data_IF_293940460337
#
_entry.id   IF_293940460337
#
_cell.length_a   1.000
_cell.length_b   1.000
_cell.length_c   1.000
_cell.angle_alpha   90.00
_cell.angle_beta   90.00
_cell.angle_gamma   90.00
#
_symmetry.space_group_name_H-M   'P 1'
#
loop_
_entity.id
_entity.type
_entity.pdbx_description
1 polymer ?
#
# COMPACT_ATOMS: atom_id res chain seq x y z
N UNK A 1 -91.00 5.23 13.87
CA UNK A 1 -91.26 3.56 12.79
C UNK A 1 -89.88 4.15 11.67
N UNK A 2 -89.03 3.45 11.76
CA UNK A 2 -87.90 2.67 10.43
C UNK A 2 -88.15 3.74 9.56
N UNK A 3 -86.90 4.03 8.62
CA UNK A 3 -85.57 3.70 8.63
C UNK A 3 -84.56 4.66 7.91
N UNK A 4 -83.29 4.64 8.25
CA UNK A 4 -82.39 5.17 7.18
C UNK A 4 -80.95 4.29 7.16
N UNK A 5 -81.07 3.19 6.44
CA UNK A 5 -79.59 2.55 6.18
C UNK A 5 -77.88 3.45 5.24
N UNK A 6 -77.52 2.75 5.55
CA UNK A 6 -75.88 2.99 4.93
C UNK A 6 -75.57 2.78 3.88
N UNK A 7 -74.96 3.87 2.93
CA UNK A 7 -74.22 4.01 2.03
C UNK A 7 -72.77 3.88 2.19
N UNK A 8 -71.69 3.39 1.99
CA UNK A 8 -69.75 3.78 1.83
C UNK A 8 -69.76 4.56 0.59
N UNK A 9 -68.70 5.18 0.78
CA UNK A 9 -67.20 5.10 0.23
C UNK A 9 -67.34 5.45 -1.23
N UNK A 10 -66.59 6.36 -1.66
CA UNK A 10 -65.87 6.24 -3.01
C UNK A 10 -64.48 7.38 -2.75
N UNK A 11 -63.63 7.55 -1.84
CA UNK A 11 -62.44 8.17 -2.67
C UNK A 11 -61.66 7.36 -3.22
N UNK A 12 -61.61 7.70 -4.21
CA UNK A 12 -60.67 6.60 -5.53
C UNK A 12 -59.27 7.58 -5.34
N UNK A 13 -58.52 6.11 -5.08
CA UNK A 13 -57.01 6.16 -6.01
C UNK A 13 -55.89 7.13 -5.24
N UNK A 14 -55.13 6.50 -4.52
CA UNK A 14 -54.11 7.49 -4.03
C UNK A 14 -52.69 7.94 -5.13
N UNK A 15 -51.70 8.63 -4.59
CA UNK A 15 -50.85 9.54 -5.27
C UNK A 15 -49.26 8.57 -5.57
N UNK A 16 -48.89 7.73 -5.73
CA UNK A 16 -47.56 6.92 -5.60
C UNK A 16 -47.25 5.70 -6.73
N UNK A 17 -47.40 5.91 -7.80
CA UNK A 17 -46.58 5.75 -8.67
C UNK A 17 -46.17 6.74 -9.67
N UNK A 18 -45.71 8.04 -9.34
CA UNK A 18 -44.78 8.47 -10.50
C UNK A 18 -43.35 7.49 -10.48
N UNK A 19 -43.29 7.19 -11.75
CA UNK A 19 -42.39 6.35 -11.78
C UNK A 19 -41.06 7.48 -12.44
N UNK A 20 -40.10 7.35 -11.30
CA UNK A 20 -38.99 8.29 -10.97
C UNK A 20 -37.88 7.70 -12.60
N UNK A 21 -37.84 8.67 -13.12
CA UNK A 21 -36.61 8.60 -14.58
C UNK A 21 -35.75 7.73 -13.85
N UNK A 22 -35.03 6.65 -14.59
CA UNK A 22 -33.78 6.12 -14.07
C UNK A 22 -33.07 6.85 -14.50
N UNK A 23 -32.25 7.78 -13.58
CA UNK A 23 -30.89 8.38 -14.01
C UNK A 23 -29.61 7.37 -14.92
N UNK A 24 -29.92 7.21 -15.94
CA UNK A 24 -28.96 6.43 -17.02
C UNK A 24 -27.22 6.93 -16.58
N UNK A 25 -27.14 7.74 -16.33
CA UNK A 25 -25.74 8.48 -16.16
C UNK A 25 -24.90 7.86 -14.93
N UNK A 26 -26.11 7.86 -13.76
CA UNK A 26 -25.66 7.63 -12.47
C UNK A 26 -25.55 5.27 -12.38
N UNK A 27 -26.07 5.20 -13.05
CA UNK A 27 -26.02 3.57 -13.42
C UNK A 27 -25.28 3.25 -13.81
N UNK A 28 -24.74 4.08 -14.98
CA UNK A 28 -23.19 3.67 -15.92
C UNK A 28 -22.38 4.08 -14.50
N UNK A 29 -22.37 5.32 -13.94
CA UNK A 29 -21.65 5.70 -12.73
C UNK A 29 -21.10 4.66 -11.89
N UNK A 30 -22.72 4.09 -11.12
CA UNK A 30 -21.93 2.98 -10.54
C UNK A 30 -21.87 1.79 -10.95
N UNK A 31 -21.50 1.31 -12.44
CA UNK A 31 -21.14 0.54 -12.53
C UNK A 31 -19.86 0.24 -12.96
N UNK A 32 -19.59 1.48 -13.43
CA UNK A 32 -17.71 1.90 -13.70
C UNK A 32 -17.09 2.32 -12.11
N UNK A 33 -18.24 2.46 -11.01
CA UNK A 33 -17.37 2.36 -9.91
C UNK A 33 -17.17 0.93 -9.36
N UNK A 34 -18.29 -0.07 -9.39
CA UNK A 34 -17.97 -1.70 -9.10
C UNK A 34 -17.33 -2.21 -9.41
N UNK A 35 -16.78 -1.92 -11.41
CA UNK A 35 -15.84 -2.51 -12.10
C UNK A 35 -14.46 -2.05 -11.30
N UNK A 36 -14.25 -0.65 -11.31
CA UNK A 36 -12.76 0.11 -10.84
C UNK A 36 -12.63 -0.36 -9.10
N UNK A 37 -13.54 -0.77 -8.57
CA UNK A 37 -13.07 -1.10 -7.42
C UNK A 37 -13.06 -2.68 -7.57
N UNK A 38 -13.36 -3.68 -8.29
CA UNK A 38 -13.04 -4.78 -8.14
C UNK A 38 -11.54 -4.95 -8.66
N UNK A 39 -11.36 -4.44 -9.68
CA UNK A 39 -10.51 -4.27 -9.98
C UNK A 39 -8.99 -3.47 -9.57
N UNK A 40 -9.18 -3.28 -8.22
CA UNK A 40 -8.37 -2.46 -7.61
C UNK A 40 -8.01 -3.45 -6.71
N UNK A 41 -9.24 -3.98 -5.92
CA UNK A 41 -9.10 -4.51 -4.89
C UNK A 41 -9.32 -6.38 -4.83
N UNK A 42 -9.91 -6.62 -6.39
CA UNK A 42 -9.74 -8.02 -6.54
C UNK A 42 -8.01 -8.66 -5.93
N UNK A 43 -6.92 -8.66 -6.33
CA UNK A 43 -6.00 -8.96 -6.65
C UNK A 43 -5.33 -8.83 -5.01
N UNK A 44 -5.75 -8.13 -4.51
CA UNK A 44 -5.66 -8.12 -2.92
C UNK A 44 -6.29 -8.96 -2.15
N UNK A 45 -7.52 -8.77 -2.06
CA UNK A 45 -8.35 -9.98 -2.00
C UNK A 45 -7.77 -11.09 -1.94
N UNK A 46 -7.14 -12.01 -3.15
CA UNK A 46 -6.69 -12.94 -3.88
C UNK A 46 -4.99 -12.86 -2.98
N UNK A 47 -4.86 -12.29 -2.64
CA UNK A 47 -3.45 -12.25 -1.88
C UNK A 47 -3.76 -12.46 -0.46
N UNK A 48 -4.70 -11.87 0.27
CA UNK A 48 -5.25 -12.58 1.62
C UNK A 48 -6.06 -13.48 1.60
N UNK A 49 -6.96 -14.03 0.89
CA UNK A 49 -7.08 -15.65 0.76
C UNK A 49 -6.41 -16.44 0.23
N UNK A 50 -5.21 -16.27 -0.51
CA UNK A 50 -4.03 -17.25 -0.70
C UNK A 50 -3.19 -17.46 0.51
N UNK A 51 -2.94 -16.15 1.51
CA UNK A 51 -2.60 -16.67 2.59
C UNK A 51 -2.85 -17.98 3.33
N UNK A 52 -4.25 -17.87 3.53
CA UNK A 52 -4.66 -18.69 3.99
C UNK A 52 -4.72 -20.74 3.23
N UNK A 53 -4.13 -20.89 2.05
CA UNK A 53 -4.30 -21.37 1.27
C UNK A 53 -2.66 -22.65 1.88
N UNK A 54 -2.72 -23.79 2.00
CA UNK A 54 -1.19 -24.41 1.53
C UNK A 54 -0.54 -24.26 0.74
N UNK A 55 0.81 -24.54 0.58
CA UNK A 55 1.91 -24.54 -0.65
C UNK A 55 1.45 -25.04 -1.69
N UNK A 56 0.68 -26.31 -1.70
CA UNK A 56 0.20 -27.15 -2.47
C UNK A 56 -0.82 -26.50 -3.29
N UNK A 57 -2.20 -26.27 -2.58
CA UNK A 57 -3.21 -25.40 -2.88
C UNK A 57 -2.56 -24.33 -3.41
N UNK A 58 -2.19 -23.32 -3.39
CA UNK A 58 -1.76 -21.89 -3.64
C UNK A 58 -0.83 -22.16 -5.02
N UNK A 59 -0.39 -23.57 -5.58
CA UNK A 59 0.50 -24.34 -6.65
C UNK A 59 -0.34 -25.04 -7.52
N UNK A 60 -1.27 -25.61 -7.22
CA UNK A 60 -2.13 -26.79 -7.85
C UNK A 60 -2.32 -26.13 -8.94
N UNK A 61 -3.22 -26.90 -10.10
CA UNK A 61 -3.34 -26.84 -11.39
C UNK A 61 -4.33 -27.52 -11.43
N UNK A 62 -5.65 -27.23 -12.05
CA UNK A 62 -6.55 -25.55 -12.47
C UNK A 62 -6.10 -24.85 -10.53
N UNK A 63 -5.67 -23.67 -11.01
CA UNK A 63 -5.96 -22.56 -9.32
C UNK A 63 -7.05 -22.80 -8.56
N UNK A 64 -6.67 -22.90 -7.85
CA UNK A 64 -7.78 -22.52 -6.25
C UNK A 64 -8.08 -20.91 -6.04
N UNK A 65 -9.31 -20.58 -6.51
CA UNK A 65 -9.89 -19.43 -6.12
C UNK A 65 -10.50 -18.87 -4.44
N UNK A 66 -10.23 -20.37 -3.87
CA UNK A 66 -11.12 -19.97 -2.43
C UNK A 66 -10.40 -21.44 -1.62
N UNK A 67 -9.85 -21.43 -0.59
CA UNK A 67 -9.26 -22.52 0.08
C UNK A 67 -10.53 -23.72 0.39
N UNK A 68 -9.78 -25.03 0.27
CA UNK A 68 -10.43 -26.07 0.26
C UNK A 68 -10.91 -26.02 2.09
N UNK A 69 -9.69 -26.02 2.96
CA UNK A 69 -8.96 -25.89 3.98
C UNK A 69 -8.27 -24.86 4.80
N UNK A 70 -9.37 -23.76 4.65
CA UNK A 70 -8.55 -22.25 5.72
C UNK A 70 -7.68 -23.02 6.80
N UNK A 71 -6.11 -22.48 6.18
CA UNK A 71 -5.57 -23.24 7.70
C UNK A 71 -4.44 -21.52 8.36
N UNK A 72 -4.00 -21.75 8.97
CA UNK A 72 -3.18 -20.64 9.43
C UNK A 72 -1.75 -21.34 10.19
N UNK A 73 -1.69 -21.99 8.69
CA UNK A 73 0.14 -22.49 9.36
C UNK A 73 0.88 -21.86 8.74
N UNK A 74 0.60 -21.02 7.58
CA UNK A 74 1.41 -19.54 6.76
C UNK A 74 1.90 -18.52 8.21
N UNK A 75 1.36 -18.68 9.55
CA UNK A 75 0.96 -17.50 10.13
C UNK A 75 1.73 -18.04 11.08
N UNK A 76 1.40 -19.45 11.80
CA UNK A 76 2.07 -19.85 13.04
C UNK A 76 3.98 -19.86 12.48
N UNK A 77 4.05 -20.16 11.32
CA UNK A 77 5.71 -20.35 10.75
C UNK A 77 6.69 -18.89 10.77
N UNK A 78 5.97 -17.91 11.25
CA UNK A 78 6.35 -16.65 11.88
C UNK A 78 7.23 -17.25 13.01
N UNK A 79 6.50 -17.59 14.17
CA UNK A 79 6.73 -17.64 15.65
C UNK A 79 7.08 -18.86 16.20
N UNK A 80 6.77 -20.22 15.29
CA UNK A 80 6.83 -21.55 16.01
C UNK A 80 7.59 -21.99 15.13
N UNK A 81 9.10 -22.60 15.53
CA UNK A 81 10.49 -22.84 14.80
C UNK A 81 9.85 -24.51 14.30
N UNK A 82 8.94 -25.58 15.53
CA UNK A 82 8.67 -26.63 15.11
C UNK A 82 7.54 -26.58 13.56
N UNK A 83 7.33 -25.59 13.17
CA UNK A 83 6.09 -25.37 12.45
C UNK A 83 6.95 -25.28 10.76
N UNK A 84 7.98 -24.53 10.99
CA UNK A 84 9.18 -24.11 9.90
C UNK A 84 9.73 -25.36 9.71
N UNK A 85 10.28 -26.33 10.75
CA UNK A 85 11.04 -27.79 10.63
C UNK A 85 10.08 -28.63 10.13
N UNK A 86 8.87 -28.64 9.98
CA UNK A 86 7.67 -29.36 9.79
C UNK A 86 7.72 -29.28 8.16
N UNK A 87 7.74 -28.01 7.92
CA UNK A 87 8.17 -27.29 6.19
C UNK A 87 8.83 -27.41 5.85
N UNK A 88 10.33 -27.97 6.62
CA UNK A 88 11.54 -28.30 6.05
C UNK A 88 11.59 -29.59 5.47
N UNK A 89 11.29 -30.60 5.84
CA UNK A 89 11.29 -31.57 5.98
C UNK A 89 11.01 -32.00 4.52
N UNK A 90 9.45 -31.88 3.80
CA UNK A 90 8.96 -31.89 2.26
C UNK A 90 10.04 -31.01 1.29
N UNK A 91 11.15 -31.23 1.27
CA UNK A 91 11.48 -30.79 -0.27
C UNK A 91 11.68 -29.43 -0.67
N UNK A 92 12.52 -28.22 0.31
CA UNK A 92 13.33 -27.26 -0.14
C UNK A 92 13.62 -26.18 0.95
N UNK A 93 14.70 -26.47 0.89
CA UNK A 93 15.89 -25.88 2.23
C UNK A 93 15.47 -24.00 2.49
N UNK A 94 14.83 -23.58 1.11
CA UNK A 94 14.68 -21.79 0.77
C UNK A 94 13.86 -21.22 1.34
N UNK A 95 12.25 -22.04 1.70
CA UNK A 95 11.32 -21.36 2.10
C UNK A 95 11.03 -21.27 3.80
N UNK A 96 11.63 -22.39 4.23
CA UNK A 96 11.50 -22.43 5.46
C UNK A 96 12.59 -21.01 6.28
N UNK A 97 13.51 -21.35 6.37
CA UNK A 97 14.28 -20.32 6.16
C UNK A 97 14.12 -18.42 6.23
N UNK A 98 13.37 -18.13 4.94
CA UNK A 98 13.25 -16.72 4.84
C UNK A 98 11.99 -16.77 5.71
N UNK A 99 11.34 -17.47 5.66
CA UNK A 99 10.29 -17.23 6.51
C UNK A 99 10.11 -16.69 7.82
N UNK A 100 11.37 -17.86 9.02
CA UNK A 100 11.82 -17.36 10.30
C UNK A 100 12.41 -15.66 10.39
N UNK A 101 13.20 -14.80 9.41
CA UNK A 101 13.91 -14.05 9.09
C UNK A 101 12.28 -12.75 9.50
N UNK A 102 10.98 -13.14 8.17
CA UNK A 102 9.97 -11.75 8.18
C UNK A 102 10.04 -10.90 9.69
N UNK A 103 9.51 -11.41 10.83
CA UNK A 103 9.87 -10.63 11.98
C UNK A 103 10.77 -9.67 11.84
N UNK A 104 11.68 -10.26 12.00
CA UNK A 104 13.00 -9.48 12.35
C UNK A 104 13.11 -8.44 10.96
N UNK A 105 12.82 -8.64 9.81
CA UNK A 105 13.03 -7.89 8.68
C UNK A 105 12.05 -6.77 8.83
N UNK A 106 11.00 -7.44 9.62
CA UNK A 106 9.39 -6.32 9.43
C UNK A 106 9.77 -5.70 10.71
N UNK A 107 10.34 -5.43 11.77
CA UNK A 107 10.86 -4.60 12.60
C UNK A 107 11.86 -3.70 12.34
N UNK A 108 12.78 -3.96 11.45
CA UNK A 108 13.87 -3.30 10.43
C UNK A 108 13.12 -2.51 9.55
N UNK A 109 11.99 -2.62 8.84
CA UNK A 109 11.34 -1.69 7.73
C UNK A 109 10.41 -1.09 8.19
N UNK A 110 9.59 -1.26 9.69
CA UNK A 110 9.12 -0.19 10.52
C UNK A 110 10.21 0.84 11.30
N UNK A 111 11.38 0.38 11.77
CA UNK A 111 12.60 1.52 12.12
C UNK A 111 12.90 2.45 10.58
N UNK A 112 13.48 1.55 9.76
CA UNK A 112 13.28 2.32 8.55
C UNK A 112 12.70 4.05 7.89
N UNK A 113 11.09 3.04 8.00
CA UNK A 113 10.37 3.73 7.55
C UNK A 113 9.97 4.97 7.97
N UNK A 114 9.51 4.50 9.43
CA UNK A 114 9.48 6.23 10.59
C UNK A 114 10.51 7.00 10.82
N UNK A 115 12.38 6.25 10.64
CA UNK A 115 12.85 7.28 10.62
C UNK A 115 13.30 8.14 9.57
N UNK A 116 13.41 7.79 8.16
CA UNK A 116 13.27 8.07 6.93
C UNK A 116 12.18 9.24 7.27
N UNK A 117 11.05 8.93 7.33
CA UNK A 117 9.49 9.48 7.17
C UNK A 117 9.59 10.95 8.10
N UNK A 118 10.20 10.67 9.37
CA UNK A 118 10.13 11.92 10.67
C UNK A 118 11.41 12.69 9.75
N UNK A 119 12.65 12.21 9.78
CA UNK A 119 13.93 13.05 9.46
C UNK A 119 13.81 13.42 7.80
N UNK A 120 12.75 13.07 7.30
CA UNK A 120 12.44 14.25 5.83
C UNK A 120 11.24 15.22 6.33
N UNK A 121 10.40 14.84 7.08
CA UNK A 121 9.44 16.10 7.08
C UNK A 121 10.66 17.27 8.51
N UNK A 122 11.48 16.86 8.95
CA UNK A 122 12.15 18.31 9.76
C UNK A 122 13.58 18.04 9.04
N UNK A 123 14.29 17.65 8.39
CA UNK A 123 15.27 17.94 7.33
C UNK A 123 14.63 19.00 6.06
N UNK A 124 13.84 17.92 5.68
CA UNK A 124 12.73 18.74 3.99
C UNK A 124 12.29 20.21 4.55
N UNK A 125 11.73 20.23 5.59
CA UNK A 125 10.98 21.55 6.10
C UNK A 125 11.72 22.79 6.07
N UNK A 126 13.13 21.82 7.47
CA UNK A 126 13.88 23.26 7.18
C UNK A 126 14.87 23.93 6.02
N UNK A 127 15.29 22.34 5.32
CA UNK A 127 15.97 23.04 3.69
C UNK A 127 14.56 23.78 2.78
N UNK A 128 13.37 23.70 2.45
CA UNK A 128 11.96 24.05 1.63
C UNK A 128 11.83 25.38 2.11
N UNK A 129 12.07 25.88 3.50
CA UNK A 129 11.64 27.23 4.20
C UNK A 129 12.10 28.19 3.27
N UNK A 130 13.73 28.34 3.63
CA UNK A 130 14.27 29.49 2.58
C UNK A 130 13.74 29.52 0.96
N UNK A 131 13.66 28.38 0.42
CA UNK A 131 12.99 28.21 -1.17
C UNK A 131 11.91 29.06 -1.56
N UNK A 132 11.17 28.67 -0.37
CA UNK A 132 9.62 29.18 -0.34
C UNK A 132 9.54 30.44 -0.24
N UNK A 133 10.36 31.24 0.84
CA UNK A 133 9.81 32.13 1.27
C UNK A 133 10.77 33.83 0.96
N UNK A 134 12.15 33.01 0.51
CA UNK A 134 12.80 33.83 0.32
C UNK A 134 13.69 34.30 -1.33
N UNK A 135 13.94 35.04 -1.86
CA UNK A 135 13.98 35.60 -2.95
C UNK A 135 16.02 35.64 -3.20
N UNK A 136 16.74 34.68 -3.35
CA UNK A 136 17.70 34.56 -3.81
C UNK A 136 18.28 33.94 -4.88
N UNK A 137 19.45 34.68 -5.10
CA UNK A 137 20.07 34.62 -7.12
C UNK A 137 20.26 32.99 -7.12
N UNK A 138 19.77 31.99 -7.71
CA UNK A 138 19.89 30.41 -8.21
C UNK A 138 18.98 29.96 -7.55
N UNK A 139 18.33 29.96 -7.41
CA UNK A 139 17.17 29.15 -6.25
C UNK A 139 16.51 28.24 -7.02
N UNK A 140 16.24 28.25 -8.61
CA UNK A 140 15.72 27.40 -9.25
C UNK A 140 16.36 26.95 -9.76
N UNK A 141 17.75 27.28 -10.23
CA UNK A 141 19.24 26.59 -10.52
C UNK A 141 19.19 25.23 -9.45
N UNK A 142 19.72 25.60 -8.12
CA UNK A 142 19.33 24.82 -7.17
C UNK A 142 17.80 23.68 -6.97
N UNK A 143 17.25 24.07 -6.70
CA UNK A 143 15.69 23.17 -7.18
C UNK A 143 15.98 22.32 -7.93
N UNK A 144 15.85 22.66 -9.25
CA UNK A 144 16.02 21.89 -10.91
C UNK A 144 17.44 21.02 -10.42
N UNK A 145 18.42 21.45 -9.94
CA UNK A 145 19.69 20.47 -9.71
C UNK A 145 19.65 19.10 -8.69
N UNK A 146 18.55 19.41 -7.35
CA UNK A 146 17.84 18.81 -6.90
C UNK A 146 17.27 17.52 -7.58
N UNK A 147 16.86 17.82 -8.45
CA UNK A 147 15.64 17.09 -8.80
C UNK A 147 15.96 16.47 -10.46
N UNK A 148 17.32 16.78 -10.88
CA UNK A 148 17.94 16.07 -11.75
C UNK A 148 18.53 14.84 -10.73
N UNK A 149 19.76 14.82 -9.90
CA UNK A 149 19.89 13.71 -9.15
C UNK A 149 19.14 12.59 -8.98
N UNK A 150 17.41 12.79 -9.18
CA UNK A 150 16.53 11.67 -8.80
C UNK A 150 16.26 10.99 -10.65
N UNK A 151 16.77 11.81 -11.65
CA UNK A 151 17.14 11.07 -12.99
C UNK A 151 18.14 10.50 -13.37
N UNK A 152 19.28 10.35 -12.15
CA UNK A 152 20.19 8.96 -12.36
C UNK A 152 19.41 7.70 -11.94
N UNK A 153 19.68 6.62 -12.68
CA UNK A 153 19.30 5.33 -13.13
C UNK A 153 19.53 4.70 -11.46
N UNK A 154 18.86 4.31 -10.45
CA UNK A 154 18.92 3.64 -9.27
C UNK A 154 20.24 2.92 -9.06
N UNK A 155 20.32 2.06 -10.87
CA UNK A 155 20.72 0.37 -10.78
C UNK A 155 22.35 1.14 -11.01
N UNK A 156 22.34 2.11 -11.43
CA UNK A 156 23.94 3.21 -11.88
C UNK A 156 24.53 3.46 -10.65
N UNK A 157 23.82 3.73 -9.45
CA UNK A 157 24.37 4.13 -8.07
C UNK A 157 24.61 3.01 -7.03
N UNK A 158 23.84 1.89 -7.41
CA UNK A 158 24.12 0.67 -6.44
C UNK A 158 25.65 0.65 -6.39
N UNK A 159 26.27 0.48 -7.26
CA UNK A 159 28.29 0.20 -6.92
C UNK A 159 28.90 1.08 -6.22
N UNK A 160 28.50 2.56 -6.35
CA UNK A 160 29.25 3.79 -5.46
C UNK A 160 28.82 3.78 -4.46
N UNK A 161 27.19 3.54 -4.35
CA UNK A 161 26.75 3.61 -2.82
C UNK A 161 26.86 2.59 -2.25
N UNK A 162 26.91 1.57 -2.41
CA UNK A 162 28.19 -0.11 -1.97
C UNK A 162 29.26 0.46 -1.69
N UNK A 163 30.39 0.52 -2.27
CA UNK A 163 31.85 1.19 -1.99
C UNK A 163 31.88 2.71 -0.57
N UNK A 164 30.43 3.40 -0.73
CA UNK A 164 30.38 4.48 0.11
C UNK A 164 29.95 3.52 1.31
N UNK A 165 29.10 3.11 1.52
CA UNK A 165 28.47 2.34 2.56
C UNK A 165 29.76 1.38 3.24
N UNK A 166 30.60 0.81 2.62
CA UNK A 166 31.56 -0.13 2.93
C UNK A 166 32.67 0.82 3.41
N UNK A 167 33.15 1.78 3.10
CA UNK A 167 33.69 2.57 3.61
C UNK A 167 34.10 3.46 5.02
N UNK A 168 32.49 3.45 5.09
CA UNK A 168 31.34 4.07 6.14
C UNK A 168 31.53 3.51 7.48
N UNK A 169 31.47 1.93 7.15
CA UNK A 169 30.88 0.69 8.39
C UNK A 169 29.61 0.63 7.97
N UNK A 170 29.13 1.54 7.35
CA UNK A 170 27.27 1.18 7.08
C UNK A 170 26.37 -0.45 6.25
N UNK A 171 27.37 -1.30 6.19
CA UNK A 171 27.30 -2.19 5.34
C UNK A 171 26.46 -2.87 6.55
N UNK A 172 25.11 -3.64 6.17
CA UNK A 172 24.37 -4.89 7.12
C UNK A 172 23.98 -3.87 7.92
N UNK A 173 24.03 -2.28 7.99
CA UNK A 173 23.43 -1.87 9.49
C UNK A 173 21.82 -0.67 8.93
N UNK A 174 21.49 -1.06 9.55
CA UNK A 174 20.12 -0.54 9.34
C UNK A 174 19.97 1.52 9.33
N UNK A 175 21.10 2.41 10.18
CA UNK A 175 21.71 3.39 10.28
C UNK A 175 21.79 3.64 8.76
N UNK A 176 22.70 2.67 7.84
CA UNK A 176 23.04 2.49 6.81
C UNK A 176 21.80 3.21 5.45
N UNK A 177 20.59 2.00 5.78
CA UNK A 177 19.89 2.15 5.02
C UNK A 177 18.99 3.41 4.63
N UNK A 178 18.89 4.00 6.11
CA UNK A 178 18.34 5.17 6.89
C UNK A 178 18.96 6.51 6.02
N UNK A 179 20.28 6.64 6.30
CA UNK A 179 20.96 6.92 5.29
C UNK A 179 20.47 7.41 3.61
N UNK A 180 21.08 5.92 3.15
CA UNK A 180 20.74 6.07 1.59
C UNK A 180 18.93 6.39 1.27
N UNK A 181 18.31 6.21 2.18
CA UNK A 181 16.88 6.48 1.93
C UNK A 181 16.61 8.02 1.81
N UNK A 182 17.58 8.32 2.84
CA UNK A 182 17.44 10.04 2.99
C UNK A 182 17.82 10.95 1.96
N UNK A 183 18.68 10.52 1.03
CA UNK A 183 19.15 10.82 0.01
C UNK A 183 19.00 10.98 -0.82
N UNK A 184 18.01 10.22 -1.27
CA UNK A 184 17.37 9.91 -2.11
C UNK A 184 16.28 10.07 -2.11
N UNK A 185 15.13 10.85 -0.98
CA UNK A 185 13.86 10.77 -0.70
C UNK A 185 13.88 12.64 -0.45
N UNK A 186 14.91 13.14 0.32
CA UNK A 186 14.97 14.73 0.57
C UNK A 186 14.99 15.50 -0.82
N UNK A 187 15.60 15.27 -2.06
CA UNK A 187 14.88 16.12 -3.06
C UNK A 187 13.76 16.06 -3.04
N UNK A 188 12.53 15.39 -3.35
CA UNK A 188 11.75 15.05 -3.50
C UNK A 188 10.53 15.81 -2.57
N UNK A 189 11.12 15.96 -1.39
CA UNK A 189 10.37 15.96 0.52
C UNK A 189 10.29 17.75 -0.20
N UNK A 190 11.54 18.02 -0.29
CA UNK A 190 12.23 19.80 -0.65
C UNK A 190 11.36 20.31 -1.37
N UNK A 191 10.96 19.61 -2.74
CA UNK A 191 10.52 20.06 -4.25
C UNK A 191 9.06 20.23 -3.70
N UNK A 192 8.18 19.03 -2.95
CA UNK A 192 6.85 19.04 -2.14
C UNK A 192 6.50 19.87 -1.55
N UNK A 193 7.26 20.52 -0.33
CA UNK A 193 6.90 21.56 0.59
C UNK A 193 7.21 22.92 0.61
N UNK A 194 8.26 23.13 -0.75
CA UNK A 194 8.22 24.45 -0.52
C UNK A 194 7.13 25.09 -1.71
N UNK A 195 6.12 24.03 -2.06
CA UNK A 195 4.55 24.46 -2.84
C UNK A 195 3.80 24.41 -1.86
N UNK A 196 4.08 24.26 -1.05
CA UNK A 196 3.26 24.41 0.27
C UNK A 196 3.10 25.14 1.24
N UNK A 197 4.39 25.86 1.50
CA UNK A 197 5.10 26.98 2.30
C UNK A 197 5.13 27.99 1.92
#
# INVERSE_FOLDING_TARGET
MSATTPSMRASSKGPLLQRLPIPWKQVFIYIAAIFTFIYLVGPFSWIVISSFMTREEAMSMPPHWLPEEPTLINYQAYYNPDVINSMLEERRLTVGAVVGEVPLALRNSIVVAFSVAFLNIVIGSLSAYPFARTRFRGRTTLLVFYLLTRMVPALALILPVYLVLRRIGALNQVWGLILMYLTFTLPYTVWILKNYF
#
